data_IF_346715170694
#
_entry.id   IF_346715170694
#
_cell.length_a   1.000
_cell.length_b   1.000
_cell.length_c   1.000
_cell.angle_alpha   90.00
_cell.angle_beta   90.00
_cell.angle_gamma   90.00
#
_symmetry.space_group_name_H-M   'P 1'
#
loop_
_entity.id
_entity.type
_entity.pdbx_description
1 polymer ?
#
# COMPACT_ATOMS: atom_id res chain seq x y z
N UNK A 1 34.53 -25.83 -10.02
CA UNK A 1 32.98 -25.88 -9.82
C UNK A 1 32.80 -23.95 -9.44
N UNK A 2 32.12 -23.77 -9.86
CA UNK A 2 31.56 -21.55 -9.33
C UNK A 2 30.34 -22.53 -9.01
N UNK A 3 29.87 -22.37 -7.97
CA UNK A 3 29.09 -21.95 -7.18
C UNK A 3 27.88 -21.10 -7.87
N UNK A 4 27.00 -21.56 -8.29
CA UNK A 4 26.24 -20.57 -8.61
C UNK A 4 24.90 -20.02 -7.19
N UNK A 5 25.12 -18.78 -6.87
CA UNK A 5 24.56 -18.18 -6.15
C UNK A 5 22.74 -17.77 -6.63
N UNK A 6 21.70 -18.67 -6.24
CA UNK A 6 20.94 -18.19 -6.71
C UNK A 6 20.34 -17.14 -5.94
N UNK A 7 20.25 -16.00 -6.14
CA UNK A 7 19.76 -14.64 -5.50
C UNK A 7 17.95 -15.24 -5.25
N UNK A 8 17.64 -15.42 -4.05
CA UNK A 8 16.39 -16.13 -3.73
C UNK A 8 15.44 -15.16 -3.94
N UNK A 9 14.80 -15.07 -5.14
CA UNK A 9 13.45 -13.82 -5.47
C UNK A 9 12.62 -14.04 -4.29
N UNK A 10 12.11 -12.38 -4.18
CA UNK A 10 10.96 -12.61 -3.38
C UNK A 10 9.89 -13.43 -3.86
N UNK A 11 9.53 -14.88 -3.12
CA UNK A 11 7.84 -15.24 -3.48
C UNK A 11 6.96 -14.15 -3.24
N UNK A 12 6.62 -13.41 -4.15
CA UNK A 12 5.32 -12.58 -4.19
C UNK A 12 4.07 -13.76 -4.26
N UNK A 13 4.27 -14.48 -4.84
CA UNK A 13 2.89 -15.66 -5.15
C UNK A 13 1.96 -15.88 -3.45
N UNK A 14 3.51 -16.44 -2.71
CA UNK A 14 3.32 -16.77 -1.10
C UNK A 14 2.36 -15.27 -0.41
N UNK A 15 3.02 -14.67 -0.75
CA UNK A 15 2.88 -12.79 -0.30
C UNK A 15 1.09 -12.46 -0.58
N UNK A 16 0.77 -12.83 -1.54
CA UNK A 16 -0.39 -12.43 -2.43
C UNK A 16 -1.58 -13.54 -1.31
N UNK A 17 -1.17 -15.09 -1.46
CA UNK A 17 -2.21 -15.97 -0.72
C UNK A 17 -2.41 -15.95 1.01
N UNK A 18 -0.98 -15.14 1.89
CA UNK A 18 -1.43 -15.01 3.02
C UNK A 18 -2.47 -13.68 3.30
N UNK A 19 -2.06 -12.85 2.12
CA UNK A 19 -3.29 -11.71 2.06
C UNK A 19 -4.58 -11.64 1.57
N UNK A 20 -5.11 -12.85 1.12
CA UNK A 20 -6.19 -13.38 0.60
C UNK A 20 -6.44 -14.05 1.97
N UNK A 21 -6.00 -14.66 2.42
CA UNK A 21 -6.56 -15.44 3.61
C UNK A 21 -6.82 -14.76 4.71
N UNK A 22 -5.88 -13.72 4.81
CA UNK A 22 -6.19 -12.65 5.88
C UNK A 22 -7.57 -11.82 5.25
N UNK A 23 -8.01 -11.56 4.43
CA UNK A 23 -8.92 -10.95 3.72
C UNK A 23 -10.20 -12.04 3.59
N UNK A 24 -10.06 -13.27 3.71
CA UNK A 24 -11.31 -14.34 3.40
C UNK A 24 -11.80 -14.43 5.22
N UNK A 25 -10.95 -13.96 6.21
CA UNK A 25 -11.37 -13.98 7.36
C UNK A 25 -11.88 -12.78 7.63
N UNK A 26 -11.66 -12.08 7.12
CA UNK A 26 -12.85 -10.48 7.23
C UNK A 26 -11.78 -9.64 7.84
N UNK A 27 -10.72 -9.79 8.08
CA UNK A 27 -9.69 -8.87 9.12
C UNK A 27 -9.39 -7.66 8.46
N UNK A 28 -9.29 -6.92 9.87
CA UNK A 28 -8.99 -5.31 9.39
C UNK A 28 -7.74 -5.68 8.62
N UNK A 29 -7.03 -4.69 7.75
CA UNK A 29 -5.79 -4.63 7.45
C UNK A 29 -5.02 -3.11 7.67
N UNK A 30 -4.13 -3.02 8.17
CA UNK A 30 -3.13 -2.25 8.22
C UNK A 30 -1.87 -2.46 7.55
N UNK A 31 -1.73 -1.38 6.18
CA UNK A 31 -0.99 -0.77 5.26
C UNK A 31 -0.06 -0.29 5.72
N UNK A 32 1.06 -0.30 5.49
CA UNK A 32 2.03 0.41 5.49
C UNK A 32 2.87 0.68 4.17
N UNK A 33 2.86 1.94 3.10
CA UNK A 33 3.10 1.86 2.19
C UNK A 33 4.46 3.27 2.08
N UNK A 34 5.94 2.08 1.47
CA UNK A 34 7.58 3.14 1.90
C UNK A 34 7.91 2.53 0.61
N UNK A 35 7.63 2.52 -0.89
CA UNK A 35 8.34 1.99 -2.05
C UNK A 35 8.09 0.83 -1.95
N UNK A 36 7.70 -0.52 -0.88
CA UNK A 36 7.05 -1.30 -1.04
C UNK A 36 5.60 -1.19 0.06
N UNK A 37 4.87 -2.02 -0.10
CA UNK A 37 3.84 -2.69 0.93
C UNK A 37 3.86 -3.40 2.06
N UNK A 38 3.65 -3.09 3.45
CA UNK A 38 3.47 -3.88 4.39
C UNK A 38 2.29 -4.02 4.76
N UNK A 39 1.44 -5.35 5.40
CA UNK A 39 0.53 -5.57 5.28
C UNK A 39 0.73 -6.78 6.75
N UNK A 40 -0.38 -5.77 7.87
CA UNK A 40 -0.49 -6.51 8.87
C UNK A 40 -2.29 -6.69 9.34
N UNK A 41 -2.67 -7.17 10.21
CA UNK A 41 -3.78 -7.55 10.74
C UNK A 41 -3.29 -7.64 12.32
N UNK A 42 -4.21 -7.28 13.00
CA UNK A 42 -4.01 -8.16 14.77
C UNK A 42 -3.68 -9.25 14.95
N UNK A 43 -2.77 -9.35 15.75
CA UNK A 43 -1.68 -10.84 16.19
C UNK A 43 -1.39 -11.34 15.26
N UNK A 44 -1.11 -10.66 13.49
CA UNK A 44 -0.51 -11.35 12.54
C UNK A 44 1.38 -10.84 12.45
N UNK A 45 1.50 -11.21 11.62
CA UNK A 45 3.53 -10.73 11.33
C UNK A 45 2.96 -9.91 9.95
N UNK A 46 4.57 -9.25 10.31
CA UNK A 46 3.86 -8.16 8.98
C UNK A 46 4.30 -9.05 7.83
N UNK A 47 3.23 -8.88 6.60
CA UNK A 47 3.79 -9.57 5.43
C UNK A 47 4.21 -7.82 3.93
N UNK A 48 5.33 -8.38 4.12
CA UNK A 48 5.75 -7.61 2.58
C UNK A 48 5.04 -8.62 1.30
N UNK A 49 4.20 -7.04 0.22
CA UNK A 49 4.04 -7.57 -0.50
C UNK A 49 3.74 -6.17 -1.51
N UNK A 50 4.29 -6.86 -2.99
CA UNK A 50 4.65 -5.84 -3.93
C UNK A 50 3.41 -5.62 -4.74
N UNK A 51 2.96 -4.60 -4.86
CA UNK A 51 1.52 -4.00 -6.24
C UNK A 51 2.04 -3.88 -7.15
N UNK A 52 1.82 -4.72 -8.34
CA UNK A 52 0.89 -4.23 -9.26
C UNK A 52 -0.08 -3.72 -9.09
N UNK A 53 -0.57 -2.79 -10.40
CA UNK A 53 -1.89 -2.41 -10.73
C UNK A 53 -3.11 -3.09 -10.32
N UNK A 54 -3.07 -3.90 -10.74
CA UNK A 54 -4.01 -5.25 -10.20
C UNK A 54 -4.54 -5.33 -9.05
N UNK A 55 -3.22 -5.77 -8.03
CA UNK A 55 -3.08 -6.11 -6.93
C UNK A 55 -3.51 -5.41 -6.02
N UNK A 56 -2.94 -3.76 -6.37
CA UNK A 56 -3.38 -2.70 -5.80
C UNK A 56 -4.95 -2.75 -5.70
N UNK A 57 -5.58 -2.72 -6.83
CA UNK A 57 -7.09 -2.26 -7.00
C UNK A 57 -7.96 -3.40 -6.12
N UNK A 58 -7.39 -4.29 -6.42
CA UNK A 58 -7.50 -5.96 -5.31
C UNK A 58 -7.75 -5.05 -4.04
N UNK A 59 -6.44 -5.02 -3.29
CA UNK A 59 -6.58 -4.52 -2.03
C UNK A 59 -7.62 -3.09 -1.49
N UNK A 60 -7.78 -2.24 -2.66
CA UNK A 60 -8.73 -0.89 -2.49
C UNK A 60 -9.73 -2.12 -2.07
N UNK A 61 -10.14 -2.00 -3.34
CA UNK A 61 -11.83 -3.00 -3.12
C UNK A 61 -12.13 -3.62 -1.65
N UNK A 62 -11.20 -4.57 -1.41
CA UNK A 62 -11.49 -5.20 -0.37
C UNK A 62 -11.20 -4.20 0.56
N UNK A 63 -10.30 -3.28 0.73
CA UNK A 63 -10.49 -2.12 2.07
C UNK A 63 -12.21 -1.09 2.30
N UNK A 64 -12.52 -1.17 0.98
CA UNK A 64 -14.17 -0.53 1.00
C UNK A 64 -14.99 -1.45 1.21
N UNK A 65 -14.96 -2.45 0.72
CA UNK A 65 -16.27 -3.55 0.18
C UNK A 65 -16.16 -4.50 1.32
N UNK A 66 -15.00 -5.21 1.63
CA UNK A 66 -14.53 -6.29 1.87
C UNK A 66 -14.75 -7.42 0.98
N UNK A 67 -14.78 -7.37 -0.44
CA UNK A 67 -14.63 -8.43 -1.05
C UNK A 67 -13.56 -8.99 -1.34
N UNK A 68 -13.32 -9.76 -0.96
CA UNK A 68 -11.87 -10.76 -1.01
C UNK A 68 -11.35 -10.87 -2.66
N UNK A 69 -12.42 -11.81 -3.74
CA UNK A 69 -11.78 -12.11 -5.17
C UNK A 69 -11.22 -11.48 -5.79
N UNK A 70 -9.94 -11.90 -5.83
CA UNK A 70 -9.06 -11.84 -6.69
C UNK A 70 -9.19 -11.74 -8.03
N UNK A 71 -9.94 -12.36 -8.95
CA UNK A 71 -10.64 -13.37 -10.30
C UNK A 71 -8.91 -13.23 -10.71
N UNK A 72 -8.06 -14.08 -10.13
CA UNK A 72 -6.47 -14.65 -11.00
C UNK A 72 -5.90 -13.91 -10.95
N UNK A 73 -5.39 -12.78 -10.23
CA UNK A 73 -4.34 -11.72 -10.02
C UNK A 73 -2.84 -12.23 -10.24
N UNK A 74 -2.17 -12.26 -10.83
CA UNK A 74 -0.55 -12.54 -11.15
C UNK A 74 0.27 -11.56 -10.76
N UNK A 75 0.72 -11.96 -9.14
CA UNK A 75 1.35 -10.70 -8.28
C UNK A 75 3.07 -11.11 -8.65
N UNK A 76 3.32 -12.46 -9.23
CA UNK A 76 4.71 -11.89 -9.87
C UNK A 76 4.77 -11.27 -11.15
N UNK A 77 3.80 -10.74 -11.96
CA UNK A 77 3.90 -9.61 -12.90
C UNK A 77 4.61 -8.34 -12.31
N UNK A 78 6.10 -8.09 -12.12
CA UNK A 78 6.39 -6.78 -11.60
C UNK A 78 6.93 -6.37 -12.82
N UNK A 79 6.67 -6.08 -14.30
CA UNK A 79 7.08 -5.71 -15.22
C UNK A 79 6.90 -4.13 -15.26
N UNK A 80 5.80 -3.89 -14.58
CA UNK A 80 5.14 -2.36 -13.96
C UNK A 80 5.22 -1.98 -12.54
N UNK A 81 6.47 -2.20 -11.59
CA UNK A 81 6.78 -1.64 -10.63
C UNK A 81 6.32 -0.23 -11.17
N UNK A 82 5.25 0.67 -10.31
CA UNK A 82 4.49 2.03 -10.64
C UNK A 82 6.43 2.65 -10.17
N UNK A 83 6.95 3.52 -11.27
CA UNK A 83 7.95 4.40 -10.36
C UNK A 83 6.95 5.29 -9.95
N UNK A 84 6.77 5.95 -8.78
CA UNK A 84 6.06 6.87 -8.05
C UNK A 84 4.93 5.76 -7.27
N UNK A 85 5.18 4.39 -7.49
CA UNK A 85 3.79 3.44 -6.77
C UNK A 85 3.27 4.18 -5.30
N UNK A 86 3.89 5.21 -4.66
CA UNK A 86 3.07 5.32 -3.35
C UNK A 86 2.23 6.70 -3.39
N UNK A 87 3.09 7.80 -4.47
CA UNK A 87 2.28 9.22 -4.35
C UNK A 87 1.30 9.04 -5.82
N UNK A 88 1.51 7.57 -6.71
CA UNK A 88 0.56 7.58 -7.56
C UNK A 88 -0.77 6.94 -7.02
N UNK A 89 -0.45 6.03 -5.86
CA UNK A 89 -1.50 5.35 -5.45
C UNK A 89 -2.25 6.40 -4.56
N UNK A 90 -1.47 7.31 -4.03
CA UNK A 90 -1.95 8.24 -2.69
C UNK A 90 -3.12 9.02 -3.86
N UNK A 91 -2.93 9.80 -4.81
CA UNK A 91 -3.24 10.76 -5.74
C UNK A 91 -4.62 10.32 -5.99
N UNK A 92 -4.27 9.29 -6.54
CA UNK A 92 -5.59 7.96 -6.77
C UNK A 92 -6.80 8.51 -5.67
N UNK A 93 -5.98 7.98 -4.98
CA UNK A 93 -7.10 7.65 -3.37
C UNK A 93 -8.08 9.04 -3.34
N UNK A 94 -6.76 10.23 -3.49
CA UNK A 94 -7.29 11.59 -3.18
C UNK A 94 -8.87 12.04 -4.43
N UNK A 95 -8.20 11.79 -5.30
CA UNK A 95 -9.12 11.98 -6.43
C UNK A 95 -10.25 11.25 -6.32
N UNK A 96 -10.04 9.83 -5.91
CA UNK A 96 -11.57 9.15 -5.66
C UNK A 96 -12.45 9.61 -4.43
N UNK A 97 -11.86 10.58 -3.70
CA UNK A 97 -12.35 11.64 -1.96
C UNK A 97 -12.24 10.48 -1.22
N UNK A 98 -11.68 9.33 -1.62
CA UNK A 98 -11.28 8.63 0.04
C UNK A 98 -11.06 9.15 1.01
N UNK A 99 -11.24 9.17 2.47
CA UNK A 99 -10.90 9.22 3.57
C UNK A 99 -9.76 9.43 4.12
N UNK A 100 -8.41 10.13 3.49
CA UNK A 100 -7.57 10.48 4.27
C UNK A 100 -7.40 11.52 4.58
N UNK A 101 -6.21 11.63 5.77
CA UNK A 101 -6.22 12.53 6.31
C UNK A 101 -4.64 12.92 6.60
N UNK A 102 -3.96 13.99 6.89
CA UNK A 102 -2.69 14.23 7.46
C UNK A 102 -2.84 13.82 8.66
N UNK A 103 -1.52 13.32 8.98
CA UNK A 103 -1.53 12.68 10.47
C UNK A 103 -0.53 13.53 10.89
N UNK A 104 -1.05 15.10 12.44
CA UNK A 104 -0.22 16.26 12.64
C UNK A 104 1.09 15.64 13.12
N UNK A 105 2.14 16.63 12.96
CA UNK A 105 3.22 16.27 13.26
C UNK A 105 3.93 17.67 13.17
N UNK A 106 4.90 17.80 14.25
CA UNK A 106 6.21 19.24 14.25
C UNK A 106 6.72 19.55 12.55
N UNK A 107 6.36 20.31 11.72
CA UNK A 107 6.66 20.67 10.69
C UNK A 107 8.11 20.88 9.94
N UNK A 108 8.96 20.94 11.35
CA UNK A 108 10.33 21.80 10.90
C UNK A 108 11.31 20.83 11.15
N UNK A 109 11.16 19.59 11.58
CA UNK A 109 11.78 18.48 11.66
C UNK A 109 11.77 16.80 11.11
N UNK A 110 10.56 17.14 10.30
CA UNK A 110 10.85 15.89 9.48
C UNK A 110 10.65 16.44 7.91
N UNK A 111 11.17 15.32 7.25
CA UNK A 111 11.51 15.02 5.65
C UNK A 111 10.62 14.60 5.23
N UNK A 112 9.56 13.84 5.94
CA UNK A 112 8.53 12.96 5.27
C UNK A 112 7.14 13.98 5.66
N UNK A 113 5.94 13.78 5.04
CA UNK A 113 4.65 13.96 5.30
C UNK A 113 4.24 12.30 5.40
N UNK A 114 3.06 11.95 6.75
CA UNK A 114 2.65 10.90 6.87
C UNK A 114 1.26 11.07 6.68
N UNK A 115 0.57 10.45 5.76
CA UNK A 115 -0.87 10.87 5.79
C UNK A 115 -1.41 9.61 5.74
N UNK A 116 -3.05 9.24 6.29
CA UNK A 116 -3.89 8.15 6.86
C UNK A 116 -4.56 8.29 6.09
N UNK A 117 -4.93 7.17 5.00
CA UNK A 117 -6.45 6.25 4.78
C UNK A 117 -7.55 5.77 5.64
N UNK A 118 -8.49 5.69 5.99
CA UNK A 118 -9.62 5.24 6.73
C UNK A 118 -10.54 4.40 5.69
N UNK A 119 -10.59 3.17 5.99
CA UNK A 119 -11.51 2.47 5.39
C UNK A 119 -11.75 1.61 6.46
N UNK A 120 -13.17 0.29 5.89
CA UNK A 120 -14.24 -0.17 6.30
C UNK A 120 -13.23 -1.27 6.97
N UNK A 121 -12.78 -1.92 6.01
CA UNK A 121 -11.84 -3.29 6.33
C UNK A 121 -10.13 -2.93 6.32
N UNK A 122 -9.99 -1.66 6.95
CA UNK A 122 -8.64 -1.45 7.00
C UNK A 122 -7.83 0.25 7.16
N UNK A 123 -6.37 0.72 7.09
CA UNK A 123 -6.31 1.50 7.64
C UNK A 123 -4.99 1.42 6.60
N UNK A 124 -4.55 2.63 5.38
CA UNK A 124 -3.61 2.35 4.50
C UNK A 124 -2.62 4.03 5.56
N UNK A 125 -1.39 3.89 5.15
CA UNK A 125 -0.40 4.70 5.99
C UNK A 125 0.70 5.17 5.14
N UNK A 126 0.60 6.29 4.48
CA UNK A 126 1.68 6.97 3.75
C UNK A 126 2.76 7.52 4.26
N UNK A 127 3.94 7.98 4.05
CA UNK A 127 5.08 8.58 4.18
C UNK A 127 5.93 9.08 3.14
N UNK A 128 5.40 9.85 2.45
CA UNK A 128 6.24 10.54 1.50
C UNK A 128 7.08 11.55 1.68
N UNK A 129 8.07 11.63 0.98
CA UNK A 129 9.58 12.78 0.87
C UNK A 129 8.43 14.23 1.05
N UNK A 130 8.58 15.38 1.81
CA UNK A 130 8.42 16.57 1.49
C UNK A 130 8.86 17.41 0.23
N UNK A 131 8.02 17.90 -0.41
CA UNK A 131 8.52 19.06 -1.38
C UNK A 131 7.74 20.13 -1.64
N UNK A 132 7.96 21.19 -1.68
CA UNK A 132 6.97 22.55 -2.20
C UNK A 132 5.81 22.18 -2.87
N UNK A 133 6.15 21.32 -4.05
CA UNK A 133 5.49 20.86 -4.85
C UNK A 133 4.07 19.83 -4.64
N UNK A 134 4.47 18.74 -3.71
CA UNK A 134 3.55 18.01 -3.36
C UNK A 134 2.74 18.83 -2.09
N UNK A 135 3.43 19.47 -1.09
CA UNK A 135 2.59 20.27 0.22
C UNK A 135 1.52 21.16 -0.55
N UNK A 136 1.84 22.09 -1.79
CA UNK A 136 0.73 22.60 -2.42
C UNK A 136 0.00 21.66 -3.35
N UNK A 137 -0.21 20.35 -4.05
CA UNK A 137 -1.15 19.60 -4.43
C UNK A 137 -2.20 19.27 -2.82
N UNK A 138 -0.97 18.73 -1.98
CA UNK A 138 -2.28 18.61 -0.70
C UNK A 138 -3.08 19.65 -0.20
N UNK A 139 -2.61 20.78 -0.26
CA UNK A 139 -3.14 22.22 0.18
C UNK A 139 -4.46 22.36 -0.72
N UNK A 140 -3.87 22.08 -1.99
CA UNK A 140 -5.14 22.35 -3.44
C UNK A 140 -6.20 21.50 -3.11
N UNK A 141 -6.08 20.55 -2.41
CA UNK A 141 -6.78 19.29 -2.06
C UNK A 141 -7.67 19.77 -0.95
N UNK A 142 -7.43 20.48 0.45
CA UNK A 142 -8.01 20.47 1.08
C UNK A 142 -7.59 19.81 2.29
N UNK A 143 -6.16 19.14 1.80
CA UNK A 143 -5.40 18.73 2.88
C UNK A 143 -4.72 19.39 3.66
#
# INVERSE_FOLDING_TARGET
>A
MKQIQFSQTYDNERAHRQVKQLMMQHKQLHIQINGEAWISSQGTTRIRYIFNRQSWHWILNYLQTGDYEDFGIFPSNITKTIEDTQTTCLKELIEQKCNIARIPFLRETEAYIRLRGLFRFGKLYFSIKRSDEFIDYLNSKGL
#
